data_IF_793936239335
#
_entry.id   IF_793936239335
#
_cell.length_a   1.000
_cell.length_b   1.000
_cell.length_c   1.000
_cell.angle_alpha   90.00
_cell.angle_beta   90.00
_cell.angle_gamma   90.00
#
_symmetry.space_group_name_H-M   'P 1'
#
loop_
_entity.id
_entity.type
_entity.pdbx_description
1 polymer ?
#
# COMPACT_ATOMS: atom_id res chain seq x y z
N UNK A 1 15.94 3.05 7.04
CA UNK A 1 14.68 3.60 7.19
C UNK A 1 13.68 2.65 6.01
N UNK A 2 12.45 2.75 6.81
CA UNK A 2 11.24 2.30 6.27
C UNK A 2 10.46 3.95 5.45
N UNK A 3 10.29 3.59 4.80
CA UNK A 3 9.25 5.09 3.73
C UNK A 3 7.62 5.30 4.56
N UNK A 4 7.65 4.36 4.73
CA UNK A 4 5.92 4.94 5.61
C UNK A 4 5.68 4.72 7.60
N UNK A 5 6.21 2.73 7.45
CA UNK A 5 5.83 2.43 8.83
C UNK A 5 7.78 1.50 9.24
N UNK A 6 7.66 1.58 10.52
CA UNK A 6 8.92 1.01 11.01
C UNK A 6 8.44 0.20 12.41
N UNK A 7 9.49 -0.39 13.22
CA UNK A 7 9.01 -0.96 14.82
C UNK A 7 9.10 0.13 15.88
N UNK A 8 8.74 1.69 15.27
CA UNK A 8 8.29 2.26 16.43
C UNK A 8 7.13 2.87 16.36
N UNK A 9 6.59 2.68 15.03
CA UNK A 9 5.12 2.52 14.71
C UNK A 9 3.93 2.78 15.74
N UNK A 10 3.02 3.07 16.12
CA UNK A 10 1.82 3.01 16.87
C UNK A 10 0.75 2.86 15.93
N UNK A 11 -0.26 1.72 15.91
CA UNK A 11 -1.19 1.20 15.18
C UNK A 11 -2.37 1.29 16.08
N UNK A 12 -3.82 1.94 15.28
CA UNK A 12 -4.88 1.78 15.35
C UNK A 12 -5.00 0.96 14.29
N UNK A 13 -6.18 -0.45 15.03
CA UNK A 13 -7.29 -1.09 13.96
C UNK A 13 -8.77 -0.69 14.23
N UNK A 14 -9.18 -0.28 12.88
CA UNK A 14 -10.56 0.04 12.86
C UNK A 14 -11.41 -1.31 12.32
N UNK A 15 -12.32 -1.64 12.84
CA UNK A 15 -12.75 -2.99 12.41
C UNK A 15 -12.12 -3.93 13.16
N UNK A 16 -11.62 -3.66 14.88
CA UNK A 16 -11.33 -4.44 15.84
C UNK A 16 -11.49 -5.93 15.86
N UNK A 17 -13.07 -5.81 15.92
CA UNK A 17 -14.28 -6.61 16.50
C UNK A 17 -14.82 -7.30 15.71
N UNK A 18 -14.57 -6.72 14.14
CA UNK A 18 -14.88 -8.10 12.94
C UNK A 18 -13.92 -9.28 13.16
N UNK A 19 -14.45 -10.64 12.36
CA UNK A 19 -13.74 -11.52 12.15
C UNK A 19 -12.22 -11.22 10.76
N UNK A 20 -12.39 -10.63 10.22
CA UNK A 20 -11.54 -10.09 9.42
C UNK A 20 -10.61 -9.20 10.39
N UNK A 21 -11.05 -8.08 10.62
CA UNK A 21 -9.90 -7.65 12.01
C UNK A 21 -9.52 -7.75 12.89
N UNK A 22 -10.14 -9.08 13.57
CA UNK A 22 -9.52 -10.04 14.40
C UNK A 22 -8.63 -10.81 14.13
N UNK A 23 -8.66 -11.59 12.92
CA UNK A 23 -7.56 -12.55 11.91
C UNK A 23 -6.40 -11.67 11.77
N UNK A 24 -6.34 -10.39 10.76
CA UNK A 24 -5.23 -9.45 10.79
C UNK A 24 -4.82 -9.19 11.10
N UNK A 25 -5.28 -8.85 12.38
CA UNK A 25 -4.79 -7.79 13.94
C UNK A 25 -3.82 -8.99 14.38
N UNK A 26 -4.37 -10.23 14.71
CA UNK A 26 -3.48 -11.72 15.38
C UNK A 26 -2.01 -11.64 14.62
N UNK A 27 -2.54 -11.73 13.17
CA UNK A 27 -1.68 -11.90 12.38
C UNK A 27 -0.57 -11.04 11.94
N UNK A 28 -0.55 -9.50 12.84
CA UNK A 28 0.08 -8.36 12.63
C UNK A 28 1.09 -8.51 13.77
N UNK A 29 0.25 -8.84 14.85
CA UNK A 29 0.40 -8.61 16.40
C UNK A 29 1.76 -9.92 16.71
N UNK A 30 1.38 -11.14 15.93
CA UNK A 30 1.98 -11.60 15.66
C UNK A 30 4.08 -11.51 15.27
N UNK A 31 3.82 -10.49 13.99
CA UNK A 31 4.99 -10.09 13.48
C UNK A 31 5.50 -9.54 13.80
N UNK A 32 7.18 -10.01 13.95
CA UNK A 32 8.26 -8.68 14.37
C UNK A 32 8.17 -8.17 15.89
N UNK A 33 7.75 -6.89 15.83
CA UNK A 33 7.67 -6.01 16.46
C UNK A 33 6.02 -5.66 16.88
N UNK A 34 5.09 -6.10 16.11
CA UNK A 34 3.70 -5.65 16.10
C UNK A 34 3.44 -5.88 17.33
N UNK A 35 3.41 -6.35 18.15
CA UNK A 35 3.03 -6.97 19.59
C UNK A 35 3.17 -5.43 20.79
N UNK A 36 4.29 -4.52 20.05
CA UNK A 36 4.50 -3.44 20.72
C UNK A 36 3.78 -2.13 19.53
N UNK A 37 3.94 -2.33 18.40
CA UNK A 37 2.92 -1.13 17.53
C UNK A 37 1.45 -1.48 17.67
N UNK A 38 0.64 -2.49 17.63
CA UNK A 38 -0.25 -2.23 17.83
C UNK A 38 -0.99 -2.03 19.28
N UNK A 39 -1.72 -0.88 19.33
CA UNK A 39 -2.07 -0.24 20.40
C UNK A 39 -3.27 -0.13 21.01
N UNK A 40 -3.91 -0.08 20.08
CA UNK A 40 -5.59 0.26 20.13
C UNK A 40 -6.48 -0.26 18.97
N UNK A 41 -7.28 -0.51 19.36
CA UNK A 41 -9.03 -1.09 18.70
C UNK A 41 -9.55 0.40 19.22
N UNK A 42 -10.92 0.30 17.32
CA UNK A 42 -11.57 1.48 17.65
C UNK A 42 -13.18 0.71 17.48
N UNK A 43 -13.69 0.80 18.68
CA UNK A 43 -15.38 0.26 17.81
C UNK A 43 -16.31 0.65 18.84
N UNK A 44 -17.01 1.80 18.83
CA UNK A 44 -18.31 2.70 19.39
C UNK A 44 -18.93 1.74 20.58
N UNK A 45 -19.35 0.54 20.11
CA UNK A 45 -20.14 -0.09 20.47
C UNK A 45 -19.45 -0.56 21.94
N UNK A 46 -18.06 -1.06 21.53
CA UNK A 46 -17.15 -2.17 22.29
C UNK A 46 -16.28 -1.52 22.86
N UNK A 47 -16.64 0.17 23.26
CA UNK A 47 -15.59 1.11 24.04
C UNK A 47 -15.48 0.69 25.10
N UNK A 48 -14.10 0.87 26.01
CA UNK A 48 -13.92 0.21 27.41
C UNK A 48 -13.90 -1.70 27.20
N UNK A 49 -13.89 -2.46 26.19
CA UNK A 49 -13.57 -3.71 26.33
C UNK A 49 -11.99 -3.58 25.62
N UNK A 50 -11.53 -5.06 25.69
CA UNK A 50 -9.84 -5.41 24.99
C UNK A 50 -10.28 -6.52 23.97
N UNK A 51 -9.49 -6.20 23.26
CA UNK A 51 -8.84 -7.57 22.43
C UNK A 51 -7.53 -8.07 22.48
N UNK A 52 -7.34 -9.10 23.15
CA UNK A 52 -6.27 -9.78 23.51
C UNK A 52 -5.01 -8.77 24.37
N UNK A 53 -5.68 -7.94 25.09
CA UNK A 53 -4.84 -7.22 25.59
C UNK A 53 -4.82 -5.81 25.05
N UNK A 54 -5.57 -5.77 23.32
CA UNK A 54 -5.71 -4.41 22.89
C UNK A 54 -7.03 -3.43 23.51
N UNK A 55 -6.56 -2.34 24.22
CA UNK A 55 -7.70 -1.72 24.62
C UNK A 55 -8.58 -1.03 23.48
N UNK A 56 -9.91 -1.21 23.37
CA UNK A 56 -10.66 -0.41 22.61
C UNK A 56 -11.68 0.59 22.70
N UNK A 57 -11.24 1.71 21.93
CA UNK A 57 -12.02 2.96 22.20
C UNK A 57 -12.77 3.12 21.72
N UNK A 58 -13.75 4.47 21.91
CA UNK A 58 -15.04 4.95 20.88
C UNK A 58 -14.91 5.76 19.71
N UNK A 59 -13.56 6.17 19.45
CA UNK A 59 -13.29 6.88 18.29
C UNK A 59 -11.61 6.69 18.50
N UNK A 60 -10.99 6.80 16.82
CA UNK A 60 -9.61 6.99 16.65
C UNK A 60 -8.91 8.45 17.15
N UNK A 61 -9.66 9.21 17.38
CA UNK A 61 -9.49 10.79 18.20
C UNK A 61 -9.23 9.88 20.06
N UNK A 62 -9.95 8.82 20.57
CA UNK A 62 -9.74 8.77 21.68
C UNK A 62 -8.29 7.79 21.66
N UNK A 63 -8.63 6.82 21.21
CA UNK A 63 -7.61 6.09 20.71
C UNK A 63 -6.38 6.81 20.42
N UNK A 64 -5.69 8.07 19.80
CA UNK A 64 -4.83 8.49 19.18
C UNK A 64 -4.43 9.48 20.85
N UNK A 65 -5.64 9.90 21.69
CA UNK A 65 -4.87 10.72 23.06
C UNK A 65 -4.25 9.90 23.70
N UNK A 66 -4.70 8.82 24.03
CA UNK A 66 -4.36 8.01 24.96
C UNK A 66 -3.51 7.24 24.65
N UNK A 67 -3.03 6.41 23.58
CA UNK A 67 -2.22 5.83 22.48
C UNK A 67 -0.61 6.82 22.36
N UNK A 68 -1.04 7.58 21.58
CA UNK A 68 0.26 8.48 20.81
C UNK A 68 -0.24 7.96 19.70
N UNK A 69 -0.60 6.94 19.04
CA UNK A 69 -0.44 6.31 17.93
C UNK A 69 -0.71 7.45 16.23
N UNK A 70 -0.53 6.57 15.59
CA UNK A 70 -0.07 7.30 14.28
C UNK A 70 -0.32 7.31 13.24
N UNK A 71 -0.43 5.75 12.95
CA UNK A 71 -1.17 5.20 11.81
C UNK A 71 -2.73 4.55 11.79
N UNK A 72 -3.25 4.59 11.63
CA UNK A 72 -4.68 3.36 11.38
C UNK A 72 -4.45 2.34 10.25
N UNK A 73 -5.07 1.13 10.50
CA UNK A 73 -5.51 0.10 9.77
C UNK A 73 -6.99 -0.12 9.55
N UNK A 74 -7.64 -0.15 8.76
CA UNK A 74 -9.28 -0.19 8.72
C UNK A 74 -9.37 -1.68 7.80
N UNK A 75 -10.04 -2.18 8.49
CA UNK A 75 -10.94 -3.36 7.97
C UNK A 75 -12.32 -2.94 7.98
N UNK A 76 -13.00 -2.22 8.27
CA UNK A 76 -14.49 -1.52 8.30
C UNK A 76 -15.30 -1.85 7.26
N UNK A 77 -16.04 -2.43 7.14
CA UNK A 77 -16.83 -3.46 5.86
C UNK A 77 -17.40 -2.20 5.16
N UNK A 78 -17.65 -1.85 3.72
CA UNK A 78 -17.25 -1.16 2.55
C UNK A 78 -18.78 -0.16 3.01
N UNK A 79 -19.48 0.00 3.69
CA UNK A 79 -20.22 0.97 3.89
C UNK A 79 -20.04 1.72 4.67
N UNK A 80 -19.26 1.27 5.79
CA UNK A 80 -18.48 2.21 6.86
C UNK A 80 -17.00 3.00 6.52
N UNK A 81 -16.36 2.22 5.79
CA UNK A 81 -15.02 2.27 5.50
C UNK A 81 -14.50 3.46 4.84
N UNK A 82 -15.16 4.27 4.27
CA UNK A 82 -14.84 5.72 3.56
C UNK A 82 -15.20 6.59 5.05
N UNK A 83 -16.02 6.53 5.94
CA UNK A 83 -16.33 7.24 7.11
C UNK A 83 -14.96 6.87 8.00
N UNK A 84 -14.53 5.55 7.96
CA UNK A 84 -13.32 5.07 8.96
C UNK A 84 -11.96 6.12 8.37
N UNK A 85 -12.20 5.97 6.99
CA UNK A 85 -10.55 6.63 6.54
C UNK A 85 -11.26 8.08 7.12
N UNK A 86 -11.73 8.55 6.69
CA UNK A 86 -12.71 10.18 7.30
C UNK A 86 -12.04 10.32 8.68
N UNK A 87 -12.65 9.57 9.70
CA UNK A 87 -12.55 10.02 11.01
C UNK A 87 -10.81 9.64 11.08
N UNK A 88 -10.19 8.66 10.86
CA UNK A 88 -8.71 9.02 10.60
C UNK A 88 -7.94 9.95 10.35
N UNK A 89 -8.38 10.88 9.46
CA UNK A 89 -7.96 11.92 8.60
C UNK A 89 -8.66 13.16 9.89
N UNK A 90 -9.51 13.36 10.22
CA UNK A 90 -9.89 14.28 11.11
C UNK A 90 -9.03 14.12 12.15
N UNK A 91 -8.90 12.83 12.90
CA UNK A 91 -7.85 12.65 13.99
C UNK A 91 -6.36 13.01 13.96
N UNK A 92 -6.13 13.93 12.93
CA UNK A 92 -4.75 14.12 11.95
C UNK A 92 -3.53 12.87 12.26
N UNK A 93 -4.13 11.57 11.99
CA UNK A 93 -3.19 10.81 11.73
C UNK A 93 -1.90 11.16 10.65
N UNK A 94 -0.98 10.25 10.39
CA UNK A 94 -0.07 10.50 9.55
C UNK A 94 -0.34 9.61 8.35
N UNK A 95 -1.04 8.44 8.71
CA UNK A 95 -1.17 7.05 7.71
C UNK A 95 -2.20 6.53 8.00
N UNK A 96 -3.28 6.37 7.14
CA UNK A 96 -4.41 5.63 7.16
C UNK A 96 -4.24 4.57 6.13
N UNK A 97 -4.50 3.20 6.25
CA UNK A 97 -4.59 2.01 5.74
C UNK A 97 -5.45 1.39 5.13
N UNK A 98 -6.12 1.91 3.95
CA UNK A 98 -7.44 1.28 3.65
C UNK A 98 -7.75 0.22 3.20
N UNK A 99 -8.10 -1.41 4.07
CA UNK A 99 -7.45 -2.68 3.27
C UNK A 99 -9.08 -3.12 2.45
N UNK A 100 -10.19 -2.04 3.02
CA UNK A 100 -11.44 -3.10 2.04
C UNK A 100 -11.29 -2.63 0.88
N UNK A 101 -12.47 -3.48 0.38
CA UNK A 101 -12.72 -3.64 -0.91
C UNK A 101 -13.61 -3.35 -1.37
N UNK A 102 -14.39 -2.44 -2.59
CA UNK A 102 -16.12 -2.14 -2.52
C UNK A 102 -16.82 -1.20 -2.11
N UNK A 103 -15.69 -0.50 -1.44
CA UNK A 103 -16.28 1.49 -1.10
C UNK A 103 -17.29 2.17 -2.61
N UNK A 104 -18.08 2.39 -2.49
CA UNK A 104 -18.78 3.23 -3.69
C UNK A 104 -17.54 4.27 -4.07
N UNK A 105 -17.48 4.49 -5.45
CA UNK A 105 -16.55 5.27 -6.00
C UNK A 105 -16.77 7.14 -5.81
N UNK A 106 -18.43 7.06 -5.37
CA UNK A 106 -18.70 8.49 -4.29
C UNK A 106 -18.85 8.99 -3.26
N UNK A 107 -18.26 8.07 -2.20
CA UNK A 107 -17.88 8.08 -0.87
C UNK A 107 -16.70 8.06 -0.82
N UNK A 108 -15.66 7.31 -1.80
CA UNK A 108 -14.28 7.67 -2.02
C UNK A 108 -13.46 9.27 -2.78
N UNK A 109 -14.91 9.71 -3.34
CA UNK A 109 -14.90 11.13 -4.25
C UNK A 109 -15.06 11.94 -2.86
N UNK A 110 -16.09 11.54 -2.02
CA UNK A 110 -16.31 12.77 -0.84
C UNK A 110 -14.88 12.85 -0.31
N UNK A 111 -14.59 11.63 0.34
CA UNK A 111 -13.30 11.42 0.98
C UNK A 111 -12.02 12.34 0.47
N UNK A 112 -11.76 12.21 -0.96
CA UNK A 112 -10.66 12.42 -1.31
C UNK A 112 -10.69 14.15 -1.37
N UNK A 113 -12.23 14.31 -1.64
CA UNK A 113 -12.43 16.37 -1.60
C UNK A 113 -11.95 16.47 -0.45
N UNK A 114 -12.55 16.22 0.86
CA UNK A 114 -12.47 16.43 2.41
C UNK A 114 -11.05 16.43 2.50
N UNK A 115 -9.84 15.68 2.33
CA UNK A 115 -9.21 15.73 2.76
C UNK A 115 -8.25 16.53 1.75
N UNK A 116 -8.35 16.78 0.54
CA UNK A 116 -8.08 18.03 -0.28
C UNK A 116 -8.20 19.61 0.47
N UNK A 117 -9.66 20.01 0.71
CA UNK A 117 -10.07 20.60 1.39
C UNK A 117 -9.53 20.78 3.12
N UNK A 118 -9.21 19.63 3.54
CA UNK A 118 -8.33 20.10 5.13
C UNK A 118 -7.13 20.59 4.61
N UNK A 119 -5.99 19.78 3.86
CA UNK A 119 -5.07 20.49 3.34
C UNK A 119 -4.64 21.71 3.38
N UNK A 120 -5.41 22.20 1.87
CA UNK A 120 -5.58 23.32 1.87
C UNK A 120 -6.31 24.51 2.88
N UNK A 121 -6.81 24.20 3.92
CA UNK A 121 -7.05 25.24 4.80
C UNK A 121 -5.89 25.20 6.12
N UNK A 122 -4.42 24.38 5.27
CA UNK A 122 -3.88 24.37 6.23
C UNK A 122 -3.62 23.35 7.36
N UNK A 123 -4.87 22.09 7.26
CA UNK A 123 -4.56 21.37 8.10
C UNK A 123 -3.57 20.22 8.08
N UNK A 124 -3.34 19.07 9.14
CA UNK A 124 -2.27 18.57 8.87
C UNK A 124 -2.78 17.03 7.86
N UNK A 125 -1.90 17.00 6.88
CA UNK A 125 -1.70 16.03 5.87
C UNK A 125 -1.42 14.71 6.28
N UNK A 126 -2.88 13.90 6.02
CA UNK A 126 -2.83 12.45 6.00
C UNK A 126 -2.40 11.51 4.85
N UNK A 127 -1.47 10.44 5.15
CA UNK A 127 -1.40 9.61 3.91
C UNK A 127 -2.52 8.35 3.86
N UNK A 128 -3.21 8.60 2.19
CA UNK A 128 -4.05 7.26 2.83
C UNK A 128 -2.98 6.18 1.66
N UNK A 129 -3.13 5.00 2.07
CA UNK A 129 -2.91 3.61 1.34
C UNK A 129 -4.05 2.74 0.94
N UNK A 130 -4.39 2.33 -0.39
CA UNK A 130 -5.45 1.91 -0.41
C UNK A 130 -6.63 3.30 -1.01
N UNK A 131 -8.04 2.63 -0.85
CA UNK A 131 -8.41 1.59 -0.61
C UNK A 131 -8.00 0.13 -1.21
N UNK A 132 -8.99 -0.97 -0.83
CA UNK A 132 -8.57 -2.16 -2.07
C UNK A 132 -7.01 -3.16 -1.47
N UNK A 133 -6.47 -2.63 -0.74
CA UNK A 133 -4.61 -2.71 -1.20
C UNK A 133 -4.41 -3.96 -0.01
N UNK A 134 -3.60 -4.53 0.08
CA UNK A 134 -2.81 -5.31 0.90
C UNK A 134 -2.23 -4.65 1.80
N UNK A 135 -2.10 -3.78 1.86
CA UNK A 135 -1.24 -2.57 3.35
C UNK A 135 -0.02 -2.79 3.08
N UNK A 136 1.05 -2.66 3.64
CA UNK A 136 2.70 -2.13 3.79
C UNK A 136 3.65 -3.69 5.04
N UNK A 137 4.46 -3.52 4.35
CA UNK A 137 5.42 -4.39 5.53
C UNK A 137 6.77 -3.60 5.38
N UNK A 138 7.45 -2.97 6.32
CA UNK A 138 8.81 -2.94 6.10
C UNK A 138 9.53 -4.60 7.59
N UNK A 139 10.08 -5.56 6.65
CA UNK A 139 10.32 -6.77 6.81
C UNK A 139 11.37 -7.23 8.70
N UNK A 140 11.37 -7.72 9.03
CA UNK A 140 11.58 -7.87 10.42
C UNK A 140 11.31 -6.69 11.23
N UNK A 141 10.53 -5.68 11.18
CA UNK A 141 9.99 -4.39 11.51
C UNK A 141 8.82 -4.46 11.92
N UNK A 142 8.12 -4.08 11.04
CA UNK A 142 6.40 -4.41 11.27
C UNK A 142 5.58 -4.54 9.85
N UNK A 143 4.28 -5.19 10.01
CA UNK A 143 3.76 -5.71 9.24
C UNK A 143 2.07 -5.08 9.74
N UNK A 144 1.22 -4.05 8.66
CA UNK A 144 -0.03 -4.38 8.46
C UNK A 144 -0.69 -4.13 7.48
N UNK A 145 -1.50 -4.90 7.47
CA UNK A 145 -2.66 -5.75 6.68
C UNK A 145 -2.57 -6.78 6.25
N UNK A 146 -2.65 -7.25 5.40
CA UNK A 146 -3.16 -8.70 4.84
C UNK A 146 -1.66 -9.55 4.16
N UNK A 147 -0.67 -8.76 4.00
CA UNK A 147 0.84 -9.54 3.22
C UNK A 147 1.04 -10.30 4.34
N UNK A 148 1.44 -11.80 3.42
CA UNK A 148 2.27 -13.44 4.03
C UNK A 148 3.71 -12.29 5.00
N UNK A 149 3.41 -12.39 6.06
CA UNK A 149 4.53 -12.22 6.77
C UNK A 149 6.39 -12.95 6.74
N UNK A 150 5.79 -14.18 5.97
CA UNK A 150 6.59 -15.15 6.39
C UNK A 150 7.85 -15.44 5.15
N UNK A 151 7.32 -14.62 3.78
CA UNK A 151 7.75 -14.63 2.50
C UNK A 151 8.99 -13.67 2.48
N UNK A 152 8.76 -12.43 3.54
CA UNK A 152 9.14 -11.36 3.52
C UNK A 152 10.86 -11.50 4.17
N UNK A 153 11.43 -11.10 4.02
CA UNK A 153 13.25 -10.69 4.07
C UNK A 153 13.24 -9.31 4.16
N UNK A 154 14.25 -9.28 5.66
CA UNK A 154 14.87 -7.56 5.04
C UNK A 154 15.95 -7.55 4.23
N UNK A 155 16.40 -6.69 3.96
CA UNK A 155 16.75 -5.86 2.56
C UNK A 155 16.71 -4.72 2.39
N UNK A 156 17.29 -4.47 1.07
CA UNK A 156 17.38 -3.11 0.01
C UNK A 156 16.67 -2.95 -1.54
N UNK A 157 15.62 -3.45 -1.26
CA UNK A 157 14.74 -3.74 -2.70
C UNK A 157 13.32 -3.04 -2.29
N UNK A 158 13.06 -1.81 -3.15
CA UNK A 158 11.76 -1.66 -2.92
C UNK A 158 10.45 -2.46 -3.50
N UNK A 159 9.18 -2.74 -3.41
CA UNK A 159 7.98 -3.42 -3.97
C UNK A 159 7.22 -2.18 -3.82
N UNK A 160 6.44 -2.00 -5.04
CA UNK A 160 5.33 -1.39 -5.05
C UNK A 160 4.65 -2.08 -6.69
N UNK A 161 3.08 -2.12 -5.50
CA UNK A 161 2.18 -2.46 -6.49
C UNK A 161 0.78 -2.45 -6.43
N UNK A 162 -0.20 -2.19 -7.38
CA UNK A 162 -1.51 -2.25 -7.02
C UNK A 162 -1.95 -3.78 -7.04
N UNK A 163 -1.35 -4.77 -7.37
CA UNK A 163 -1.94 -6.17 -7.06
C UNK A 163 -1.36 -6.27 -5.98
N UNK A 164 -2.20 -7.04 -5.19
CA UNK A 164 -1.64 -7.88 -3.41
C UNK A 164 -0.78 -9.14 -4.10
N UNK A 165 -1.69 -10.17 -4.99
CA UNK A 165 -1.04 -11.22 -5.23
C UNK A 165 0.26 -11.12 -6.13
N UNK A 166 0.44 -10.23 -6.95
CA UNK A 166 1.60 -9.94 -7.72
C UNK A 166 2.87 -9.00 -6.82
N UNK A 167 2.45 -8.60 -5.78
CA UNK A 167 3.35 -8.25 -4.44
C UNK A 167 3.73 -9.41 -4.25
N UNK A 168 3.33 -10.57 -3.71
CA UNK A 168 3.68 -11.50 -3.09
C UNK A 168 4.87 -12.47 -3.97
N UNK A 169 4.11 -12.63 -5.45
CA UNK A 169 4.83 -13.01 -6.12
C UNK A 169 6.32 -12.63 -6.55
N UNK A 170 6.03 -11.21 -6.76
CA UNK A 170 7.67 -10.56 -6.89
C UNK A 170 8.53 -10.51 -5.24
N UNK A 171 7.75 -10.32 -4.06
CA UNK A 171 8.81 -11.08 -2.94
C UNK A 171 9.12 -12.23 -2.94
N UNK A 172 8.29 -13.08 -3.28
CA UNK A 172 8.84 -14.43 -3.00
C UNK A 172 9.95 -14.71 -3.68
N UNK A 173 10.24 -14.28 -4.89
CA UNK A 173 10.86 -14.47 -6.09
C UNK A 173 12.14 -14.14 -5.55
N UNK A 174 12.10 -12.82 -5.08
CA UNK A 174 13.25 -11.95 -4.21
C UNK A 174 13.85 -12.93 -3.20
N UNK A 175 13.00 -13.06 -2.72
CA UNK A 175 14.05 -13.93 -1.10
C UNK A 175 14.16 -15.35 -1.23
N UNK A 176 13.72 -16.20 -2.56
CA UNK A 176 14.37 -17.34 -3.06
C UNK A 176 15.82 -16.88 -3.55
N UNK A 177 15.86 -15.82 -4.18
CA UNK A 177 17.13 -15.43 -4.86
C UNK A 177 18.12 -15.10 -3.46
N UNK A 178 17.83 -14.61 -1.97
CA UNK A 178 18.42 -14.33 -1.06
C UNK A 178 18.19 -12.80 -0.74
N UNK A 179 17.77 -12.35 -1.85
CA UNK A 179 17.45 -10.57 -2.26
C UNK A 179 15.97 -10.14 -1.37
N UNK A 180 16.51 -9.65 0.11
CA UNK A 180 15.28 -8.66 0.77
C UNK A 180 14.95 -7.31 0.08
N UNK A 181 13.67 -7.24 0.93
CA UNK A 181 13.01 -5.60 0.61
C UNK A 181 13.91 -4.95 1.75
N UNK A 182 13.54 -3.65 1.52
CA UNK A 182 13.37 -2.38 2.31
C UNK A 182 12.30 -2.44 2.67
N UNK A 183 11.57 -2.01 1.80
CA UNK A 183 9.82 -2.39 2.38
C UNK A 183 8.48 -2.72 1.47
N UNK A 184 7.97 -3.38 1.29
CA UNK A 184 6.41 -3.79 -0.02
C UNK A 184 5.22 -3.17 0.69
N UNK A 185 4.89 -1.96 -0.77
CA UNK A 185 3.66 -1.11 -0.49
C UNK A 185 2.79 -1.64 -1.13
N UNK A 186 1.45 -2.05 -0.86
CA UNK A 186 0.40 -2.39 -2.16
C UNK A 186 -0.69 -1.18 -2.26
N UNK A 187 -0.82 -0.31 -3.08
CA UNK A 187 -1.36 0.59 -3.21
C UNK A 187 -3.05 0.42 -3.34
N UNK A 188 -3.28 -0.13 -3.98
CA UNK A 188 -4.75 -0.98 -4.31
C UNK A 188 -5.04 -1.07 -5.76
N UNK A 189 -6.40 -1.54 -5.98
CA UNK A 189 -6.90 -1.47 -7.25
C UNK A 189 -8.23 -0.79 -7.90
N UNK A 190 -8.24 0.11 -6.68
CA UNK A 190 -9.32 0.78 -6.85
C UNK A 190 -8.75 2.04 -7.42
N UNK A 191 -10.22 2.44 -8.39
CA UNK A 191 -10.00 3.98 -9.36
C UNK A 191 -9.56 5.46 -8.58
N UNK A 192 -10.23 5.09 -7.08
CA UNK A 192 -10.21 6.03 -6.54
C UNK A 192 -9.30 6.39 -5.14
N UNK A 193 -7.79 6.00 -5.27
CA UNK A 193 -7.15 5.61 -3.83
C UNK A 193 -6.28 6.79 -3.57
N UNK A 194 -5.72 6.64 -2.86
CA UNK A 194 -4.40 7.24 -2.03
C UNK A 194 -3.42 7.22 -2.55
N UNK A 195 -2.37 6.78 -2.20
CA UNK A 195 -1.24 6.90 -2.79
C UNK A 195 -0.90 6.53 -3.79
N UNK A 196 -0.17 6.99 -4.80
CA UNK A 196 -0.07 6.57 -6.39
C UNK A 196 1.33 5.84 -6.72
N UNK A 197 1.57 5.77 -7.42
CA UNK A 197 2.95 4.85 -7.74
C UNK A 197 4.02 5.39 -8.12
N UNK A 198 3.55 6.95 -8.30
CA UNK A 198 4.75 8.18 -8.13
C UNK A 198 5.14 8.89 -6.73
N UNK A 199 4.01 8.40 -5.84
CA UNK A 199 4.13 9.20 -4.33
C UNK A 199 5.36 8.14 -3.79
N UNK A 200 4.85 6.52 -4.23
CA UNK A 200 6.02 5.70 -3.90
C UNK A 200 6.84 5.33 -4.01
N UNK A 201 6.90 5.89 -5.15
CA UNK A 201 8.48 5.93 -6.18
C UNK A 201 9.94 7.20 -5.33
N UNK A 202 8.86 8.27 -5.25
CA UNK A 202 9.45 9.52 -4.44
C UNK A 202 9.96 8.40 -3.14
N UNK A 203 9.32 8.00 -2.16
CA UNK A 203 9.54 7.77 -0.86
C UNK A 203 10.58 6.69 -1.09
N UNK A 204 10.70 5.82 -2.17
CA UNK A 204 11.84 5.11 -2.48
C UNK A 204 13.11 5.51 -3.17
N UNK A 205 13.10 6.83 -3.52
CA UNK A 205 14.33 7.25 -4.33
C UNK A 205 14.94 8.10 -3.05
N UNK A 206 14.33 8.90 -2.02
CA UNK A 206 14.60 9.14 -0.84
C UNK A 206 15.83 8.50 0.37
N UNK A 207 14.73 7.47 0.41
CA UNK A 207 15.58 5.84 1.05
C UNK A 207 16.77 5.56 0.52
N UNK A 208 17.54 6.01 1.95
CA UNK A 208 18.96 5.66 1.86
C UNK A 208 19.28 4.14 1.82
N UNK A 209 17.89 3.36 2.06
CA UNK A 209 18.41 1.82 2.66
C UNK A 209 17.66 0.81 1.33
N UNK A 210 17.64 1.77 0.17
CA UNK A 210 16.38 1.39 -0.73
C UNK A 210 17.53 1.46 -2.38
N UNK A 211 18.12 0.33 -2.96
CA UNK A 211 19.08 0.36 -4.15
C UNK A 211 18.56 -0.04 -4.80
N UNK A 212 17.28 -0.81 -5.16
CA UNK A 212 16.37 -0.97 -6.31
C UNK A 212 15.33 -0.98 -5.89
N UNK A 213 14.05 -0.72 -6.89
CA UNK A 213 12.44 -1.16 -6.55
C UNK A 213 12.15 -2.19 -7.96
N UNK A 214 10.91 -2.78 -7.78
CA UNK A 214 10.16 -2.94 -8.72
C UNK A 214 8.75 -2.91 -8.01
N UNK A 215 8.38 -1.88 -9.24
CA UNK A 215 7.17 -1.68 -9.32
C UNK A 215 6.23 -2.40 -10.39
N UNK A 216 5.06 -2.61 -10.41
CA UNK A 216 4.12 -3.02 -10.57
C UNK A 216 2.82 -2.32 -10.70
N UNK A 217 2.36 -2.11 -11.93
CA UNK A 217 0.96 -2.13 -12.48
C UNK A 217 0.00 -2.89 -13.27
N UNK A 218 -0.99 -2.37 -13.81
CA UNK A 218 -1.92 -3.31 -14.32
C UNK A 218 -2.71 -2.09 -15.65
N UNK A 219 -3.37 -2.46 -16.35
CA UNK A 219 -4.03 -1.45 -17.20
C UNK A 219 -5.32 -0.57 -16.92
N UNK A 220 -5.68 0.33 -17.42
CA UNK A 220 -6.45 1.42 -16.74
C UNK A 220 -5.30 2.46 -16.40
N UNK A 221 -5.96 3.41 -16.59
CA UNK A 221 -5.37 4.86 -15.98
C UNK A 221 -3.74 5.43 -16.00
N UNK A 222 -3.63 6.45 -15.66
CA UNK A 222 -1.93 7.23 -16.25
C UNK A 222 -1.05 7.01 -15.31
N UNK A 223 -1.19 6.24 -14.23
CA UNK A 223 -0.34 5.92 -12.48
C UNK A 223 1.07 5.58 -13.19
N UNK A 224 0.92 4.58 -13.79
CA UNK A 224 2.11 3.93 -13.97
C UNK A 224 3.15 4.37 -15.17
N UNK A 225 2.34 5.05 -15.63
CA UNK A 225 3.78 6.20 -17.08
C UNK A 225 3.68 7.37 -16.50
N UNK A 226 3.06 7.83 -15.72
CA UNK A 226 3.57 9.46 -14.54
C UNK A 226 4.81 8.77 -14.15
N UNK A 227 4.48 7.68 -13.21
CA UNK A 227 5.60 7.29 -12.36
C UNK A 227 6.67 7.14 -13.11
N UNK A 228 6.48 6.57 -14.19
CA UNK A 228 7.50 6.22 -14.81
C UNK A 228 8.61 7.79 -15.70
N UNK A 229 7.78 8.12 -15.97
CA UNK A 229 8.46 9.77 -16.61
C UNK A 229 8.92 10.56 -15.78
N UNK A 230 8.47 10.44 -13.92
CA UNK A 230 9.15 11.58 -13.25
C UNK A 230 10.53 10.49 -13.01
N UNK A 231 10.38 8.90 -12.52
CA UNK A 231 11.36 8.51 -12.36
C UNK A 231 13.20 8.58 -13.05
N UNK A 232 12.73 8.77 -14.34
CA UNK A 232 13.34 9.14 -15.80
C UNK A 232 13.98 10.28 -15.29
N UNK A 233 13.67 11.39 -15.07
CA UNK A 233 13.80 12.57 -14.23
C UNK A 233 14.51 13.07 -13.07
N UNK A 234 14.32 12.06 -12.53
CA UNK A 234 14.92 12.27 -10.67
C UNK A 234 15.56 10.77 -10.47
N UNK A 235 15.40 9.58 -10.67
CA UNK A 235 15.81 8.24 -9.81
C UNK A 235 16.44 7.69 -10.16
N UNK A 236 17.93 7.44 -9.62
CA UNK A 236 19.15 7.09 -10.41
C UNK A 236 18.87 5.29 -10.23
N UNK A 237 18.39 4.59 -9.22
CA UNK A 237 18.18 3.56 -8.73
C UNK A 237 17.85 2.62 -9.77
N UNK A 238 17.77 1.54 -9.85
CA UNK A 238 17.40 0.53 -10.97
C UNK A 238 15.97 0.15 -10.96
N UNK A 239 15.12 0.05 -11.74
CA UNK A 239 13.38 0.05 -11.78
C UNK A 239 13.56 -1.02 -12.67
N UNK A 240 12.86 -2.30 -12.03
CA UNK A 240 12.23 -3.49 -12.94
C UNK A 240 10.26 -2.89 -13.02
N UNK A 241 10.00 -3.33 -14.29
CA UNK A 241 8.62 -2.59 -14.66
C UNK A 241 7.99 -3.99 -14.58
N UNK A 242 6.87 -4.23 -14.35
CA UNK A 242 5.53 -5.09 -14.99
C UNK A 242 4.30 -4.65 -15.00
N UNK A 243 3.57 -5.00 -15.77
CA UNK A 243 2.32 -4.56 -16.50
C UNK A 243 1.31 -5.92 -16.42
N UNK A 244 0.79 -5.82 -15.55
CA UNK A 244 -0.62 -7.00 -15.78
C UNK A 244 -1.74 -6.42 -16.77
N UNK A 245 -2.23 -7.67 -17.54
CA UNK A 245 -2.93 -7.51 -18.60
C UNK A 245 -3.07 -7.51 -19.75
N UNK A 246 -1.45 -7.69 -20.76
CA UNK A 246 -1.67 -7.77 -21.56
C UNK A 246 -2.21 -8.49 -22.81
N UNK A 247 -2.79 -9.42 -22.49
CA UNK A 247 -3.84 -10.65 -23.14
C UNK A 247 -5.59 -9.44 -22.73
N UNK A 248 -5.39 -8.58 -22.06
CA UNK A 248 -7.05 -8.30 -21.67
C UNK A 248 -7.48 -7.52 -22.57
N UNK A 249 -8.89 -7.96 -23.35
CA UNK A 249 -10.09 -7.16 -24.33
C UNK A 249 -10.08 -5.82 -23.42
N UNK A 250 -10.11 -4.84 -25.02
CA UNK A 250 -10.51 -3.85 -24.73
C UNK A 250 -12.06 -3.37 -23.96
N UNK A 251 -12.37 -2.52 -22.95
CA UNK A 251 -13.89 -2.44 -22.91
C UNK A 251 -14.35 -3.45 -21.17
N UNK A 252 -13.31 -4.25 -20.90
CA UNK A 252 -13.74 -5.53 -20.09
C UNK A 252 -13.13 -5.18 -18.52
N UNK A 253 -13.48 -5.16 -17.44
CA UNK A 253 -12.85 -4.68 -16.33
C UNK A 253 -12.00 -6.04 -15.77
N UNK A 254 -10.98 -6.36 -15.61
CA UNK A 254 -10.36 -7.60 -15.23
C UNK A 254 -9.52 -7.69 -13.66
N UNK A 255 -10.18 -8.02 -13.24
CA UNK A 255 -10.12 -8.73 -12.06
C UNK A 255 -10.69 -6.64 -10.46
N UNK A 256 -9.26 -5.88 -10.89
CA UNK A 256 -9.82 -4.77 -9.98
C UNK A 256 -10.68 -3.89 -10.51
N UNK A 257 -11.50 -2.76 -9.96
CA UNK A 257 -12.59 -1.84 -10.41
C UNK A 257 -11.63 -0.82 -11.55
N UNK A 258 -10.41 -0.53 -10.92
CA UNK A 258 -9.34 0.69 -11.89
C UNK A 258 -8.27 -0.02 -13.00
N UNK A 259 -9.19 -1.66 -13.00
CA UNK A 259 -8.56 -2.13 -14.38
C UNK A 259 -9.23 -2.63 -15.34
N UNK A 260 -9.88 -1.14 -16.27
CA UNK A 260 -10.51 -1.44 -17.31
C UNK A 260 -9.73 -0.32 -18.48
N UNK A 261 -9.58 -0.94 -19.74
CA UNK A 261 -8.76 -0.07 -21.13
C UNK A 261 -9.72 1.47 -21.29
N UNK A 262 -9.78 2.01 -20.80
CA UNK A 262 -10.71 3.10 -21.61
C UNK A 262 -10.32 4.16 -22.61
N UNK A 263 -8.49 3.71 -23.31
CA UNK A 263 -7.95 4.43 -24.66
C UNK A 263 -6.95 3.20 -24.63
N UNK A 264 -5.93 3.73 -25.72
CA UNK A 264 -4.97 3.54 -25.77
C UNK A 264 -3.87 3.43 -24.94
N UNK A 265 -3.23 4.58 -24.57
CA UNK A 265 -2.84 5.17 -23.89
C UNK A 265 -2.29 4.01 -22.10
N UNK A 266 -3.83 3.71 -22.11
CA UNK A 266 -3.91 2.60 -20.83
C UNK A 266 -3.67 1.17 -21.03
N UNK A 267 -3.11 0.62 -22.16
CA UNK A 267 -2.96 -0.28 -22.43
C UNK A 267 -1.98 -1.01 -21.79
N UNK A 268 -1.45 -2.22 -21.57
CA UNK A 268 -0.62 -2.98 -20.49
C UNK A 268 0.68 -2.55 -21.88
N UNK A 269 0.51 -2.86 -23.29
CA UNK A 269 1.75 -2.55 -24.08
C UNK A 269 2.01 -0.81 -24.25
N UNK A 270 1.14 -0.08 -24.02
CA UNK A 270 1.42 1.12 -23.90
C UNK A 270 2.18 1.83 -22.82
N UNK A 271 1.41 1.24 -21.73
CA UNK A 271 2.54 1.45 -20.37
C UNK A 271 3.72 1.10 -20.22
N UNK A 272 4.01 -0.12 -20.93
CA UNK A 272 5.70 -1.11 -20.97
C UNK A 272 6.13 -0.15 -21.50
N UNK A 273 5.69 0.18 -23.16
CA UNK A 273 6.81 1.02 -23.91
C UNK A 273 7.10 2.58 -23.33
N UNK A 274 5.93 3.00 -22.39
CA UNK A 274 6.68 4.47 -21.68
C UNK A 274 7.63 3.77 -20.55
N UNK A 275 7.51 2.68 -19.98
CA UNK A 275 8.45 2.47 -19.07
C UNK A 275 10.01 2.35 -19.24
N UNK A 276 10.05 1.57 -20.66
CA UNK A 276 11.23 1.08 -21.63
C UNK A 276 11.97 2.34 -22.00
N UNK A 277 11.05 3.25 -22.38
CA UNK A 277 11.27 4.68 -23.15
C UNK A 277 12.07 5.69 -22.06
N UNK A 278 11.58 5.13 -20.30
CA UNK A 278 11.87 5.79 -19.37
C UNK A 278 13.15 5.28 -18.76
N UNK A 279 13.66 4.07 -19.09
CA UNK A 279 15.18 3.55 -18.54
C UNK A 279 14.70 2.14 -17.85
N UNK A 280 13.02 2.16 -17.45
CA UNK A 280 12.83 0.68 -16.43
C UNK A 280 13.37 -0.55 -17.10
N UNK A 281 13.40 -1.51 -16.99
CA UNK A 281 13.81 -3.01 -17.16
C UNK A 281 12.58 -3.90 -17.28
N UNK A 282 11.83 -3.37 -18.56
CA UNK A 282 10.23 -4.16 -18.31
C UNK A 282 10.76 -5.86 -18.17
N UNK A 283 9.61 -6.46 -18.12
CA UNK A 283 9.01 -7.84 -18.62
C UNK A 283 7.43 -7.96 -18.78
N UNK A 284 7.30 -8.72 -19.54
CA UNK A 284 5.98 -9.25 -19.88
C UNK A 284 5.32 -10.89 -19.10
N UNK A 285 6.57 -11.11 -18.45
CA UNK A 285 6.67 -12.52 -18.04
C UNK A 285 6.74 -12.07 -16.09
N UNK A 286 5.66 -12.55 -15.43
CA UNK A 286 5.66 -12.14 -13.73
C UNK A 286 6.93 -12.52 -13.18
N UNK A 287 6.79 -14.11 -13.69
CA UNK A 287 7.95 -15.14 -12.79
C UNK A 287 9.32 -14.48 -13.56
N UNK A 288 9.82 -13.58 -13.57
CA UNK A 288 11.27 -13.05 -14.02
C UNK A 288 11.64 -11.88 -13.77
N UNK A 289 10.34 -11.05 -12.39
CA UNK A 289 10.63 -9.96 -12.30
C UNK A 289 11.98 -9.91 -11.00
N UNK A 290 12.15 -10.70 -9.87
CA UNK A 290 12.76 -11.40 -9.37
C UNK A 290 14.48 -11.36 -10.11
N UNK A 291 14.58 -12.18 -10.95
CA UNK A 291 15.77 -12.66 -12.32
C UNK A 291 16.70 -11.59 -12.76
N UNK A 292 15.37 -10.74 -13.23
CA UNK A 292 15.48 -9.26 -14.00
C UNK A 292 16.32 -8.07 -12.82
N UNK A 293 15.52 -8.06 -11.79
CA UNK A 293 16.17 -7.14 -10.71
C UNK A 293 17.53 -7.49 -10.07
N UNK A 294 18.11 -9.01 -9.66
CA UNK A 294 18.83 -9.52 -9.58
C UNK A 294 20.33 -8.75 -10.71
N UNK A 295 19.89 -9.17 -11.91
CA UNK A 295 20.73 -9.11 -12.95
C UNK A 295 21.02 -7.49 -13.08
N UNK A 296 20.06 -6.48 -12.61
CA UNK A 296 19.86 -5.19 -12.72
C UNK A 296 21.03 -4.61 -11.76
N UNK A 297 20.96 -4.89 -10.65
CA UNK A 297 21.83 -4.74 -9.48
C UNK A 297 23.24 -5.96 -9.33
N UNK A 298 23.14 -6.45 -10.67
CA UNK A 298 24.73 -6.70 -10.47
C UNK A 298 25.47 -8.15 -9.26
N UNK A 299 24.47 -8.81 -8.80
CA UNK A 299 24.12 -9.94 -7.76
C UNK A 299 23.90 -11.46 -8.30
#
# INVERSE_FOLDING_TARGET
MSILINKDTRVITQGITGKTGQFHTRMCVAYANGKNCFVAGVNPKKAGEDFEGIPIYASVKDAKAQTGASVSVIYVPPPGAAAAIWEAVEADLDLAICITEGIPIRDMLEVRNKMKAKEAAGGKKTLLLGPNCPGTITPEEIKIGIMPGHIHKKGRVGVVSRSGTLTYEAVAQLSELGIGQSSAVGIGGDPINGLKHIDVMRLFNDDPDTDAVIMIGEIGGPDEAEAARWCKANMKKPVVGFIAGVTAPPGKRMGHAGALISGGADTAEAKLAVMEECGFIVTRNPSEMGRLLKKAIGI
#
